data_IF_064837096688
#
_entry.id   IF_064837096688
#
_cell.length_a   1.000
_cell.length_b   1.000
_cell.length_c   1.000
_cell.angle_alpha   90.00
_cell.angle_beta   90.00
_cell.angle_gamma   90.00
#
_symmetry.space_group_name_H-M   'P 1'
#
loop_
_entity.id
_entity.type
_entity.pdbx_description
1 polymer ?
#
# COMPACT_ATOMS: atom_id res chain seq x y z
N UNK A 1 -22.06 -52.90 25.75
CA UNK A 1 -21.35 -51.91 25.58
C UNK A 1 -21.32 -50.89 27.04
N UNK A 2 -20.38 -51.16 27.98
CA UNK A 2 -20.76 -50.45 29.16
C UNK A 2 -20.79 -48.94 29.21
N UNK A 3 -21.94 -48.38 29.65
CA UNK A 3 -22.13 -46.94 29.44
C UNK A 3 -20.77 -46.17 30.21
N UNK A 4 -19.75 -46.44 30.91
CA UNK A 4 -19.11 -46.03 30.82
C UNK A 4 -17.74 -45.61 29.69
N UNK A 5 -17.83 -46.63 28.80
CA UNK A 5 -16.99 -46.26 27.86
C UNK A 5 -17.68 -45.72 26.64
N UNK A 6 -18.91 -45.55 26.53
CA UNK A 6 -19.22 -44.09 25.58
C UNK A 6 -19.15 -42.74 25.88
N UNK A 7 -19.04 -42.83 27.02
CA UNK A 7 -19.14 -41.46 27.96
C UNK A 7 -17.12 -41.15 27.91
N UNK A 8 -16.45 -41.79 28.24
CA UNK A 8 -14.90 -41.62 27.85
C UNK A 8 -14.98 -41.27 26.23
N UNK A 9 -15.45 -41.97 25.63
CA UNK A 9 -15.38 -41.96 23.78
C UNK A 9 -15.74 -40.36 23.79
N UNK A 10 -16.73 -40.12 23.77
CA UNK A 10 -18.06 -38.48 23.72
C UNK A 10 -16.70 -37.68 24.30
N UNK A 11 -16.18 -37.50 25.69
CA UNK A 11 -15.16 -37.05 26.13
C UNK A 11 -13.92 -36.57 25.66
N UNK A 12 -13.57 -37.46 24.85
CA UNK A 12 -12.10 -37.67 24.02
C UNK A 12 -12.49 -36.90 23.05
N UNK A 13 -13.41 -36.87 22.19
CA UNK A 13 -13.63 -36.21 21.29
C UNK A 13 -14.35 -34.62 21.17
N UNK A 14 -14.93 -34.66 22.12
CA UNK A 14 -15.13 -32.88 22.86
C UNK A 14 -13.63 -32.18 22.75
N UNK A 15 -12.92 -33.03 23.55
CA UNK A 15 -11.51 -32.62 24.01
C UNK A 15 -10.43 -32.44 22.79
N UNK A 16 -11.00 -33.18 21.69
CA UNK A 16 -10.03 -33.18 20.06
C UNK A 16 -10.68 -32.03 19.39
N UNK A 17 -11.95 -31.90 19.51
CA UNK A 17 -12.50 -31.00 18.48
C UNK A 17 -12.59 -29.41 19.36
N UNK A 18 -12.49 -29.24 20.57
CA UNK A 18 -11.67 -28.12 21.33
C UNK A 18 -10.49 -27.85 21.03
N UNK A 19 -9.85 -28.40 21.46
CA UNK A 19 -8.04 -28.63 20.58
C UNK A 19 -8.26 -27.98 19.22
N UNK A 20 -8.80 -28.82 18.13
CA UNK A 20 -8.81 -28.39 16.83
C UNK A 20 -9.19 -26.97 16.99
N UNK A 21 -10.04 -26.66 17.39
CA UNK A 21 -10.69 -25.16 17.61
C UNK A 21 -9.79 -24.50 18.26
N UNK A 22 -9.47 -24.55 18.66
CA UNK A 22 -8.17 -23.73 19.47
C UNK A 22 -6.95 -23.38 18.53
N UNK A 23 -6.62 -24.63 17.89
CA UNK A 23 -5.56 -24.66 17.19
C UNK A 23 -6.01 -23.58 15.91
N UNK A 24 -7.20 -23.60 15.29
CA UNK A 24 -7.68 -23.15 13.91
C UNK A 24 -7.85 -21.95 14.62
N UNK A 25 -8.29 -21.45 15.84
CA UNK A 25 -8.25 -20.06 15.95
C UNK A 25 -6.91 -19.24 16.54
N UNK A 26 -5.72 -19.87 16.89
CA UNK A 26 -4.61 -19.53 16.57
C UNK A 26 -4.36 -19.29 15.47
N UNK A 27 -4.33 -20.10 14.25
CA UNK A 27 -3.95 -19.83 13.22
C UNK A 27 -4.36 -19.00 12.11
N UNK A 28 -6.31 -18.66 12.71
CA UNK A 28 -6.64 -17.55 12.08
C UNK A 28 -6.11 -16.31 12.88
N UNK A 29 -6.02 -16.30 13.88
CA UNK A 29 -5.72 -14.87 14.82
C UNK A 29 -3.98 -14.49 14.45
N UNK A 30 -3.38 -15.54 14.28
CA UNK A 30 -1.70 -15.28 13.56
C UNK A 30 -1.89 -14.93 12.14
N UNK A 31 -2.57 -15.33 11.23
CA UNK A 31 -3.08 -15.46 9.88
C UNK A 31 -3.26 -13.44 10.23
N UNK A 32 -4.36 -12.83 11.09
CA UNK A 32 -5.15 -12.03 10.69
C UNK A 32 -3.49 -10.89 11.81
N UNK A 33 -3.04 -11.50 12.68
CA UNK A 33 -1.68 -10.37 12.78
C UNK A 33 -0.97 -10.69 12.11
N UNK A 34 -0.59 -10.71 11.64
CA UNK A 34 0.86 -11.59 10.41
C UNK A 34 0.18 -10.08 8.89
N UNK A 35 -1.11 -10.42 8.79
CA UNK A 35 -1.78 -9.47 8.15
C UNK A 35 -1.70 -7.89 8.56
N UNK A 36 -2.15 -7.59 9.81
CA UNK A 36 -1.95 -6.41 10.36
C UNK A 36 -0.85 -5.69 11.20
N UNK A 37 0.42 -6.79 11.23
CA UNK A 37 1.58 -6.35 11.43
C UNK A 37 3.16 -6.27 11.25
N UNK A 38 2.95 -7.03 9.54
CA UNK A 38 3.78 -7.53 8.53
C UNK A 38 4.22 -6.62 7.06
N UNK A 39 3.24 -5.34 7.15
CA UNK A 39 3.38 -4.68 5.96
C UNK A 39 4.68 -3.45 5.98
N UNK A 40 4.68 -3.25 7.02
CA UNK A 40 5.90 -2.26 7.26
C UNK A 40 7.57 -2.82 7.43
N UNK A 41 7.37 -4.10 7.76
CA UNK A 41 8.65 -5.41 8.13
C UNK A 41 9.00 -5.77 6.24
N UNK A 42 8.54 -5.40 5.38
CA UNK A 42 8.64 -6.26 4.24
C UNK A 42 9.39 -5.92 3.31
N UNK A 43 9.18 -4.03 3.50
CA UNK A 43 10.58 -3.08 2.60
C UNK A 43 11.57 -3.83 3.09
N UNK A 44 12.74 -3.92 2.20
CA UNK A 44 14.16 -4.59 2.13
C UNK A 44 14.47 -2.58 2.18
N UNK A 45 15.45 -2.40 2.60
CA UNK A 45 16.33 -1.29 2.22
C UNK A 45 16.81 -0.97 1.29
N UNK A 46 16.35 0.27 0.37
CA UNK A 46 17.26 0.39 -0.69
C UNK A 46 18.39 0.23 -0.63
N UNK A 47 19.02 -0.20 -1.97
CA UNK A 47 20.21 -1.16 -2.03
C UNK A 47 20.80 0.60 -2.40
N UNK A 48 22.63 0.26 -2.30
CA UNK A 48 23.15 1.85 -2.64
C UNK A 48 23.22 1.92 -4.54
N UNK A 49 22.65 0.75 -4.90
CA UNK A 49 22.48 0.69 -6.19
C UNK A 49 21.03 1.43 -6.79
N UNK A 50 19.89 1.44 -5.78
CA UNK A 50 18.72 1.69 -6.25
C UNK A 50 18.98 3.12 -5.88
N UNK A 51 19.57 3.72 -4.69
CA UNK A 51 19.67 5.37 -4.26
C UNK A 51 19.59 5.48 -5.36
N UNK A 52 20.97 5.14 -6.02
CA UNK A 52 21.79 5.75 -7.44
C UNK A 52 20.95 6.33 -8.40
N UNK A 53 20.66 4.96 -8.62
CA UNK A 53 19.27 5.01 -9.55
C UNK A 53 18.05 6.09 -9.27
N UNK A 54 17.39 6.13 -8.23
CA UNK A 54 16.52 7.22 -7.99
C UNK A 54 16.96 8.42 -8.15
N UNK A 55 18.37 8.86 -7.98
CA UNK A 55 18.82 10.40 -8.28
C UNK A 55 19.48 10.14 -10.07
N UNK A 56 19.57 9.51 -10.07
CA UNK A 56 19.71 9.56 -11.82
C UNK A 56 18.03 9.39 -12.55
N UNK A 57 17.64 8.93 -12.03
CA UNK A 57 16.21 9.66 -12.43
C UNK A 57 15.33 10.53 -12.40
N UNK A 58 15.56 10.82 -11.22
CA UNK A 58 14.36 12.04 -10.53
C UNK A 58 15.57 13.35 -9.42
N UNK A 59 16.87 13.18 -10.23
CA UNK A 59 17.39 14.64 -9.41
C UNK A 59 16.78 15.59 -10.51
N UNK A 60 16.68 17.02 -10.22
CA UNK A 60 16.94 18.02 -10.56
C UNK A 60 15.40 18.75 -10.68
N UNK A 61 14.25 17.94 -9.97
CA UNK A 61 13.43 18.90 -9.49
C UNK A 61 13.70 19.88 -8.37
N UNK A 62 13.21 21.13 -8.43
CA UNK A 62 13.37 22.18 -7.58
C UNK A 62 12.37 21.50 -6.52
N UNK A 63 11.38 21.55 -6.57
CA UNK A 63 9.94 21.04 -5.58
C UNK A 63 9.12 19.84 -5.76
N UNK A 64 8.94 19.48 -4.52
CA UNK A 64 7.95 18.17 -4.66
C UNK A 64 6.93 18.37 -5.91
N UNK A 65 5.88 19.34 -6.49
CA UNK A 65 4.91 19.49 -6.98
C UNK A 65 5.60 19.17 -8.56
N UNK A 66 7.14 19.70 -8.96
CA UNK A 66 7.62 19.18 -10.34
C UNK A 66 8.16 17.85 -10.04
N UNK A 67 8.63 17.14 -8.88
CA UNK A 67 9.04 16.20 -9.12
C UNK A 67 7.33 15.22 -9.29
N UNK A 68 6.64 15.52 -8.77
CA UNK A 68 4.72 14.50 -8.65
C UNK A 68 4.83 14.82 -10.45
N UNK A 69 4.49 15.77 -11.15
CA UNK A 69 3.75 16.05 -12.27
C UNK A 69 4.57 16.03 -12.92
N UNK A 70 5.82 16.68 -13.33
CA UNK A 70 6.97 16.23 -14.24
C UNK A 70 7.75 15.29 -14.25
N UNK A 71 8.26 14.51 -13.19
CA UNK A 71 9.05 13.43 -12.60
C UNK A 71 7.99 12.21 -12.61
N UNK A 72 7.30 12.10 -11.26
CA UNK A 72 7.09 10.47 -11.26
C UNK A 72 5.54 10.08 -11.99
N UNK A 73 4.58 11.00 -12.07
CA UNK A 73 3.35 10.68 -12.95
C UNK A 73 3.80 10.53 -14.04
N UNK A 74 5.09 11.15 -14.96
CA UNK A 74 5.13 10.68 -16.57
C UNK A 74 6.29 9.50 -16.19
N UNK A 75 6.72 8.97 -15.29
CA UNK A 75 7.54 7.80 -15.24
C UNK A 75 6.34 6.70 -15.19
N UNK A 76 5.31 6.59 -14.03
CA UNK A 76 4.59 5.89 -13.66
C UNK A 76 3.87 5.52 -15.10
N UNK A 77 3.54 6.38 -15.48
CA UNK A 77 2.79 6.31 -17.22
C UNK A 77 3.32 5.49 -18.39
N UNK A 78 4.51 5.70 -18.54
CA UNK A 78 5.45 5.00 -19.11
C UNK A 78 5.92 4.01 -18.90
N UNK A 79 6.05 3.46 -17.85
CA UNK A 79 7.02 2.38 -17.37
C UNK A 79 6.36 1.28 -16.35
N UNK A 80 4.97 1.63 -15.82
CA UNK A 80 4.65 0.80 -15.31
C UNK A 80 3.58 0.07 -15.71
N UNK A 81 2.71 -1.28 -14.89
CA UNK A 81 1.89 -2.33 -16.00
C UNK A 81 0.73 -2.83 -14.78
N UNK A 82 -0.41 -2.15 -14.58
CA UNK A 82 -1.12 -2.72 -13.86
C UNK A 82 -1.60 -4.26 -14.01
N UNK A 83 -1.06 -4.95 -13.12
CA UNK A 83 -1.44 -6.50 -13.03
C UNK A 83 -2.62 -6.80 -12.31
N UNK A 84 -3.84 -7.08 -12.69
CA UNK A 84 -5.30 -7.44 -12.82
C UNK A 84 -5.04 -9.01 -12.14
N UNK A 85 -3.82 -9.69 -12.44
CA UNK A 85 -3.93 -11.52 -12.02
C UNK A 85 -3.55 -11.61 -10.98
N UNK A 86 -2.58 -10.52 -10.34
CA UNK A 86 -1.98 -10.56 -9.42
C UNK A 86 -3.43 -10.37 -7.83
N UNK A 87 -4.02 -10.26 -8.17
CA UNK A 87 -5.12 -10.62 -7.28
C UNK A 87 -5.30 -11.41 -6.63
N UNK A 88 -5.73 -12.41 -7.98
CA UNK A 88 -5.72 -13.99 -7.80
C UNK A 88 -4.73 -14.66 -7.09
N UNK A 89 -3.52 -14.56 -6.35
CA UNK A 89 -2.46 -15.18 -5.77
C UNK A 89 -2.08 -14.79 -4.40
N UNK A 90 -3.83 -14.73 -4.01
CA UNK A 90 -3.66 -14.01 -2.16
C UNK A 90 -2.51 -14.37 -1.10
N UNK A 91 -1.60 -15.26 -1.70
CA UNK A 91 -0.78 -16.35 -0.90
C UNK A 91 0.60 -15.90 -0.94
N UNK A 92 0.93 -15.63 -1.79
CA UNK A 92 2.80 -15.10 -1.20
C UNK A 92 2.60 -13.32 -1.53
N UNK A 93 2.94 -13.28 -0.14
CA UNK A 93 3.34 -12.10 0.62
C UNK A 93 5.16 -11.89 -0.87
N UNK A 94 5.05 -11.25 -1.56
CA UNK A 94 6.18 -10.41 -2.07
C UNK A 94 6.62 -9.81 -1.42
N UNK A 95 7.89 -9.65 -1.00
CA UNK A 95 8.84 -8.65 -0.49
C UNK A 95 8.76 -7.83 -1.42
N UNK A 96 8.68 -6.51 -1.57
CA UNK A 96 8.89 -5.30 -2.04
C UNK A 96 10.14 -5.20 -1.83
N UNK A 97 10.62 -5.38 -3.39
CA UNK A 97 12.19 -4.99 -3.83
C UNK A 97 12.24 -4.16 -4.54
N UNK A 98 12.94 -2.81 -4.47
CA UNK A 98 13.15 -1.76 -5.14
C UNK A 98 13.20 -1.96 -6.67
N UNK A 99 14.38 -3.02 -6.63
CA UNK A 99 15.32 -3.34 -7.85
C UNK A 99 14.24 -3.30 -8.85
N UNK A 100 12.95 -4.28 -8.71
CA UNK A 100 12.08 -4.53 -9.77
C UNK A 100 11.62 -3.29 -10.75
N UNK A 101 11.43 -1.86 -10.05
CA UNK A 101 10.63 -0.91 -10.49
C UNK A 101 12.08 -0.37 -11.63
N UNK A 102 13.27 -0.80 -11.29
CA UNK A 102 14.08 -0.46 -12.48
C UNK A 102 13.89 -1.42 -13.95
N UNK A 103 13.41 -2.55 -14.12
CA UNK A 103 12.77 -2.59 -15.07
C UNK A 103 11.93 -2.22 -16.07
N UNK A 104 11.81 -1.98 -17.52
CA UNK A 104 10.76 -1.81 -18.55
C UNK A 104 9.88 -2.93 -18.31
N UNK A 105 8.69 -2.09 -18.13
CA UNK A 105 7.37 -2.44 -17.92
C UNK A 105 7.18 -3.55 -17.05
N UNK A 106 7.49 -2.96 -15.21
CA UNK A 106 6.85 -3.16 -14.36
C UNK A 106 5.58 -3.99 -14.16
N UNK A 107 5.30 -4.64 -13.97
CA UNK A 107 3.70 -5.12 -13.46
C UNK A 107 3.70 -5.65 -12.17
N UNK A 108 2.57 -4.14 -11.32
CA UNK A 108 2.52 -4.51 -10.10
C UNK A 108 0.95 -4.17 -9.89
N UNK A 109 1.08 -3.96 -8.23
CA UNK A 109 -0.58 -3.46 -7.85
C UNK A 109 -0.54 -2.33 -6.87
N UNK A 110 -1.50 -1.42 -6.56
CA UNK A 110 -1.71 -0.74 -5.83
C UNK A 110 -0.76 -0.26 -4.81
N UNK A 111 -0.49 -1.42 -3.92
CA UNK A 111 0.41 -1.38 -2.88
C UNK A 111 1.72 -1.08 -3.32
N UNK A 112 2.30 -2.05 -4.14
CA UNK A 112 3.52 -1.71 -4.61
C UNK A 112 3.68 -0.12 -5.67
N UNK A 113 3.04 0.06 -6.02
CA UNK A 113 3.11 1.24 -6.79
C UNK A 113 3.41 2.78 -5.34
N UNK A 114 2.57 2.32 -4.60
CA UNK A 114 2.31 3.46 -3.26
C UNK A 114 3.58 2.75 -2.56
N UNK A 115 4.52 1.61 -2.59
CA UNK A 115 5.85 1.97 -2.06
C UNK A 115 6.67 2.21 -2.90
N UNK A 116 6.81 1.95 -3.82
CA UNK A 116 8.08 2.78 -4.81
C UNK A 116 7.71 4.24 -4.63
N UNK A 117 6.58 4.66 -4.60
CA UNK A 117 6.35 6.12 -4.53
C UNK A 117 6.80 6.86 -3.14
N UNK A 118 6.86 6.09 -2.25
CA UNK A 118 7.37 6.32 -0.91
C UNK A 118 8.89 6.53 -0.83
N UNK A 119 9.55 5.22 -1.62
CA UNK A 119 10.48 5.18 -1.25
C UNK A 119 11.61 6.35 -1.98
N UNK A 120 10.88 6.36 -3.56
CA UNK A 120 11.52 7.41 -4.32
C UNK A 120 11.84 8.72 -3.50
N UNK A 121 10.41 9.09 -2.87
CA UNK A 121 10.47 10.80 -2.22
C UNK A 121 11.06 10.36 -0.74
N UNK A 122 11.17 9.35 -0.22
CA UNK A 122 12.11 9.62 1.55
C UNK A 122 13.50 9.35 0.99
N UNK A 123 14.24 8.80 -0.46
CA UNK A 123 15.58 9.04 -0.74
C UNK A 123 16.01 10.09 -1.00
N UNK A 124 14.46 11.16 -2.01
CA UNK A 124 15.13 12.61 -2.08
C UNK A 124 15.16 13.12 -1.14
N UNK A 125 13.84 13.21 -0.61
CA UNK A 125 13.56 14.22 0.38
C UNK A 125 14.20 14.29 2.03
N UNK A 126 13.69 12.84 2.22
CA UNK A 126 14.52 12.59 3.62
C UNK A 126 13.09 12.84 4.58
N UNK A 127 13.37 13.62 5.47
CA UNK A 127 11.37 14.40 6.31
C UNK A 127 11.42 15.43 5.89
N UNK A 128 11.68 16.27 4.67
CA UNK A 128 11.25 17.24 4.06
C UNK A 128 9.85 16.91 4.09
N UNK A 129 9.73 15.88 2.97
CA UNK A 129 8.54 15.57 2.74
C UNK A 129 8.36 14.21 3.59
N UNK A 130 7.21 14.07 3.75
CA UNK A 130 6.64 13.19 4.58
C UNK A 130 5.86 12.27 3.53
N UNK A 131 6.34 11.17 3.12
CA UNK A 131 5.12 10.09 2.60
C UNK A 131 4.70 8.75 3.43
N UNK A 132 3.33 9.23 3.22
CA UNK A 132 2.74 7.74 3.60
C UNK A 132 1.66 7.16 2.88
N UNK A 133 1.01 5.53 3.18
CA UNK A 133 0.23 5.32 2.45
C UNK A 133 -0.65 4.64 3.44
N UNK A 134 -1.35 4.78 2.84
CA UNK A 134 -3.15 4.45 3.63
C UNK A 134 -3.47 3.66 2.74
N UNK A 135 -3.83 2.47 3.47
CA UNK A 135 -4.92 1.35 3.10
C UNK A 135 -5.90 1.77 3.33
N UNK A 136 -7.25 1.33 2.18
CA UNK A 136 -8.54 1.93 1.93
C UNK A 136 -9.68 0.61 1.72
N UNK A 137 -10.87 1.17 2.24
CA UNK A 137 -11.78 0.35 1.75
C UNK A 137 -12.87 1.01 0.93
N UNK A 138 -12.67 0.87 -0.63
CA UNK A 138 -13.31 1.56 -1.35
C UNK A 138 -14.45 1.53 -1.47
N UNK A 139 -15.53 2.87 -1.28
CA UNK A 139 -16.70 2.66 -0.83
C UNK A 139 -17.70 2.19 0.44
N UNK A 140 -16.47 1.90 1.53
CA UNK A 140 -16.68 1.45 2.85
C UNK A 140 -17.05 -0.18 2.30
N UNK A 141 -16.44 -0.83 1.57
CA UNK A 141 -16.77 -1.95 0.90
C UNK A 141 -15.84 -2.91 1.58
N UNK A 142 -15.45 -4.01 2.64
CA UNK A 142 -14.71 -4.96 3.01
C UNK A 142 -13.97 -5.63 1.45
N UNK A 143 -14.63 -5.87 0.59
CA UNK A 143 -13.72 -6.90 -0.05
C UNK A 143 -13.15 -5.75 -1.35
N UNK A 144 -12.67 -4.61 -0.82
CA UNK A 144 -12.21 -3.71 -2.37
C UNK A 144 -11.78 -3.18 -1.06
N UNK A 145 -10.16 -3.41 -1.19
CA UNK A 145 -9.20 -2.60 -0.84
C UNK A 145 -8.28 -1.80 -1.33
N UNK A 146 -7.66 -0.77 -1.09
CA UNK A 146 -6.66 -0.23 -2.36
C UNK A 146 -5.56 0.54 -1.96
N UNK A 147 -4.94 0.76 -2.30
CA UNK A 147 -3.52 1.95 -1.44
C UNK A 147 -3.00 2.86 -1.92
N UNK A 148 -3.46 4.24 -1.70
CA UNK A 148 -3.25 5.04 -1.80
C UNK A 148 -1.92 5.95 -1.47
N UNK A 149 -1.50 6.97 -2.04
CA UNK A 149 -0.37 7.86 -1.50
C UNK A 149 -0.58 9.07 -0.98
N UNK A 150 -0.21 9.56 0.67
CA UNK A 150 -0.57 11.13 0.71
C UNK A 150 0.74 11.31 1.30
N UNK A 151 1.18 13.05 0.71
CA UNK A 151 2.37 13.46 1.22
C UNK A 151 2.14 14.85 2.09
N UNK A 152 2.98 15.28 2.72
CA UNK A 152 2.50 16.27 3.78
C UNK A 152 4.20 17.04 2.94
N UNK A 153 4.13 17.84 2.62
CA UNK A 153 5.03 19.19 1.92
C UNK A 153 4.82 20.21 3.63
N UNK A 154 5.96 20.11 4.05
CA UNK A 154 6.33 21.21 5.23
C UNK A 154 7.14 22.64 4.57
N UNK A 155 6.87 23.81 4.87
CA UNK A 155 8.10 24.79 3.73
C UNK A 155 8.95 25.39 4.80
N UNK A 156 9.83 25.96 4.41
CA UNK A 156 10.47 27.05 5.89
C UNK A 156 9.91 27.56 6.65
N UNK A 157 8.56 28.54 6.46
CA UNK A 157 7.42 28.48 7.39
C UNK A 157 6.54 27.77 8.24
N UNK A 158 6.68 26.55 7.91
CA UNK A 158 5.96 25.74 8.48
C UNK A 158 4.79 25.60 8.13
N UNK A 159 4.04 26.36 6.83
CA UNK A 159 3.07 25.65 6.26
C UNK A 159 3.23 24.25 5.72
N UNK A 160 2.00 23.64 5.95
CA UNK A 160 1.84 22.45 5.14
C UNK A 160 0.96 22.09 4.01
N UNK A 161 1.48 21.53 2.98
CA UNK A 161 0.79 21.27 2.25
C UNK A 161 0.77 19.54 1.93
N UNK A 162 -0.34 19.30 1.67
CA UNK A 162 -1.02 17.39 1.33
C UNK A 162 -1.71 17.62 0.23
N UNK A 163 -0.86 16.28 -0.12
CA UNK A 163 -1.07 15.75 -1.72
C UNK A 163 -1.95 14.56 -1.67
N UNK A 164 -2.69 14.64 -1.71
CA UNK A 164 -3.24 12.76 -2.30
C UNK A 164 -2.71 12.47 -3.87
N UNK A 165 -2.40 11.02 -3.45
CA UNK A 165 -1.99 10.55 -5.19
C UNK A 165 -2.54 8.95 -5.24
N UNK A 166 -3.11 8.38 -6.31
CA UNK A 166 -3.23 7.35 -6.12
C UNK A 166 -2.91 7.08 -8.12
N UNK A 167 -1.38 6.54 -7.96
CA UNK A 167 -0.70 6.53 -8.78
C UNK A 167 -1.42 4.67 -9.97
N UNK A 168 -2.26 4.26 -9.60
CA UNK A 168 -2.58 3.02 -9.82
C UNK A 168 -4.00 4.03 -10.61
N UNK A 169 -5.07 4.76 -10.09
CA UNK A 169 -6.00 5.24 -10.36
C UNK A 169 -5.13 6.39 -12.14
N UNK A 170 -4.52 6.52 -11.79
CA UNK A 170 -3.52 7.64 -12.83
C UNK A 170 -3.02 6.81 -14.13
N UNK A 171 -2.27 5.92 -14.20
CA UNK A 171 -2.40 4.55 -14.94
C UNK A 171 -3.21 3.92 -15.62
N UNK A 172 -4.31 3.70 -14.91
CA UNK A 172 -5.83 3.47 -15.28
C UNK A 172 -5.89 4.19 -16.65
N UNK A 173 -6.37 5.61 -15.44
CA UNK A 173 -7.10 6.90 -16.63
C UNK A 173 -5.84 7.10 -17.81
N UNK A 174 -4.72 6.79 -17.56
CA UNK A 174 -3.99 7.36 -18.89
C UNK A 174 -3.72 6.11 -20.22
N UNK A 175 -4.12 5.36 -19.42
CA UNK A 175 -4.36 3.91 -20.54
C UNK A 175 -5.66 4.10 -21.13
N UNK A 176 -6.66 4.39 -20.38
CA UNK A 176 -7.81 4.85 -21.30
C UNK A 176 -8.18 5.98 -22.05
N UNK A 177 -6.58 6.86 -21.92
CA UNK A 177 -6.69 8.27 -22.49
C UNK A 177 -7.80 9.17 -21.98
N UNK A 178 -8.39 8.91 -20.70
CA UNK A 178 -9.21 9.65 -19.99
C UNK A 178 -8.28 10.67 -18.73
N UNK A 179 -8.77 11.93 -18.63
CA UNK A 179 -8.13 12.86 -17.60
C UNK A 179 -7.87 11.94 -16.47
N UNK A 180 -7.11 12.20 -15.42
CA UNK A 180 -6.59 11.60 -14.04
C UNK A 180 -6.46 12.52 -12.95
N UNK A 181 -7.00 13.56 -13.05
CA UNK A 181 -7.23 14.94 -12.46
C UNK A 181 -7.93 14.12 -11.03
N UNK A 182 -8.45 13.96 -11.14
CA UNK A 182 -9.79 13.02 -9.72
C UNK A 182 -8.08 12.37 -8.64
N UNK A 183 -7.17 11.96 -9.79
CA UNK A 183 -5.96 10.72 -8.96
C UNK A 183 -5.08 11.45 -8.19
N UNK A 184 -5.12 12.81 -8.64
CA UNK A 184 -3.82 13.55 -7.69
C UNK A 184 -4.56 14.74 -7.36
N UNK A 185 -4.46 15.37 -6.48
CA UNK A 185 -4.63 16.56 -6.07
C UNK A 185 -3.94 17.06 -4.15
N UNK A 186 -4.17 18.36 -4.34
CA UNK A 186 -3.27 18.93 -3.71
C UNK A 186 -4.95 19.55 -2.56
N UNK A 187 -5.23 18.86 -1.47
CA UNK A 187 -6.08 19.05 -0.36
C UNK A 187 -5.42 19.77 0.92
N UNK A 188 -4.34 20.84 0.70
CA UNK A 188 -3.54 21.46 1.50
C UNK A 188 -4.35 21.21 3.04
N UNK A 189 -4.51 21.82 4.85
CA UNK A 189 -4.44 21.35 5.40
C UNK A 189 -5.47 20.50 5.70
N UNK A 190 -6.65 20.06 4.97
CA UNK A 190 -7.69 18.90 5.35
C UNK A 190 -6.60 17.68 5.79
N UNK A 191 -6.92 17.03 6.91
CA UNK A 191 -6.28 15.41 7.03
C UNK A 191 -6.76 14.94 5.92
N UNK A 192 -5.95 13.52 5.74
CA UNK A 192 -6.24 12.92 4.71
C UNK A 192 -7.56 11.88 4.84
N UNK A 193 -7.45 11.62 6.36
CA UNK A 193 -8.26 10.44 6.68
C UNK A 193 -9.76 11.56 6.04
N UNK A 194 -9.81 12.72 6.39
CA UNK A 194 -11.30 13.78 5.91
C UNK A 194 -11.35 13.46 4.68
N UNK A 195 -10.04 13.83 3.74
CA UNK A 195 -10.49 13.68 2.31
C UNK A 195 -11.08 12.24 2.11
N UNK A 196 -10.35 11.54 2.61
CA UNK A 196 -10.74 10.12 2.14
C UNK A 196 -12.01 9.77 2.25
N UNK A 197 -12.80 9.72 3.76
CA UNK A 197 -14.20 9.78 4.02
C UNK A 197 -15.18 10.68 3.25
N UNK A 198 -14.65 12.08 3.41
CA UNK A 198 -15.93 12.99 3.06
C UNK A 198 -15.85 13.04 1.58
N UNK A 199 -14.92 13.08 0.45
CA UNK A 199 -14.51 13.02 -1.33
C UNK A 199 -14.15 12.02 -1.78
N UNK A 200 -13.20 10.76 -1.15
CA UNK A 200 -13.22 9.70 -1.84
C UNK A 200 -14.57 8.71 -1.50
N UNK A 201 -15.19 9.05 -0.36
CA UNK A 201 -16.45 8.24 0.31
C UNK A 201 -15.23 6.40 0.55
N UNK A 202 -14.50 6.53 1.18
CA UNK A 202 -13.47 5.40 1.30
C UNK A 202 -12.94 5.66 3.03
N UNK A 203 -13.15 3.85 3.42
CA UNK A 203 -12.72 4.17 4.95
C UNK A 203 -11.11 3.95 5.01
N UNK A 204 -10.39 4.51 6.07
CA UNK A 204 -8.80 4.11 5.76
C UNK A 204 -8.62 3.35 6.96
N UNK A 205 -8.34 2.27 6.78
CA UNK A 205 -8.04 1.51 8.09
C UNK A 205 -6.89 1.31 8.74
N UNK A 206 -5.40 1.86 7.61
CA UNK A 206 -4.12 1.42 8.42
C UNK A 206 -3.00 2.51 7.44
N UNK A 207 -2.91 3.30 8.59
CA UNK A 207 -1.43 4.27 7.51
C UNK A 207 -0.32 3.75 8.11
N UNK A 208 0.92 3.94 7.39
CA UNK A 208 2.07 3.82 7.56
C UNK A 208 3.60 4.63 6.39
#
# INVERSE_FOLDING_TARGET
MTVGKVLKFSYRAIVIVMVIALIAGLLINRATEAESGSFTALSSPMSSADKKWVHETFDGYETFEELLYDGMIPFVTSSFVYDDDYNHHFLVIQRFNFNQFRQDDFHGVCYQFAQWAKSVVTELYGSEVRCYIADVRINHNFSKTHSYNYFIVEDSNGNRETYFVDFTGILSHYRRNEPYGCCVKKIGDMPFEDYSEKVLNDDVYRVY
#
